data_IF_037822969083
#
_entry.id   IF_037822969083
#
_cell.length_a   1.000
_cell.length_b   1.000
_cell.length_c   1.000
_cell.angle_alpha   90.00
_cell.angle_beta   90.00
_cell.angle_gamma   90.00
#
_symmetry.space_group_name_H-M   'P 1'
#
loop_
_entity.id
_entity.type
_entity.pdbx_description
1 polymer ?
#
# COMPACT_ATOMS: atom_id res chain seq x y z
N UNK A 1 8.71 -24.53 -59.20
CA UNK A 1 8.81 -24.44 -57.72
C UNK A 1 9.45 -23.43 -56.90
N UNK A 2 9.93 -22.17 -57.77
CA UNK A 2 10.25 -20.76 -56.93
C UNK A 2 9.12 -19.98 -56.15
N UNK A 3 7.78 -20.41 -56.61
CA UNK A 3 6.64 -19.29 -56.74
C UNK A 3 5.93 -20.19 -54.98
N UNK A 4 6.12 -21.24 -54.71
CA UNK A 4 5.22 -22.10 -54.01
C UNK A 4 6.57 -21.87 -52.39
N UNK A 5 7.63 -21.70 -52.55
CA UNK A 5 8.77 -21.60 -51.39
C UNK A 5 8.49 -19.50 -51.31
N UNK A 6 8.38 -18.99 -51.98
CA UNK A 6 7.88 -17.77 -51.61
C UNK A 6 6.39 -17.70 -51.19
N UNK A 7 5.26 -18.34 -51.20
CA UNK A 7 4.04 -18.26 -50.50
C UNK A 7 4.49 -18.30 -49.05
N UNK A 8 4.98 -19.98 -48.98
CA UNK A 8 5.27 -20.62 -47.63
C UNK A 8 5.71 -19.78 -46.96
N UNK A 9 7.13 -18.42 -47.53
CA UNK A 9 8.17 -17.57 -46.45
C UNK A 9 7.10 -16.88 -45.83
N UNK A 10 6.29 -16.42 -47.03
CA UNK A 10 5.34 -15.10 -46.84
C UNK A 10 4.51 -15.91 -45.33
N UNK A 11 3.79 -16.82 -45.47
CA UNK A 11 2.82 -17.65 -44.58
C UNK A 11 3.61 -17.73 -43.41
N UNK A 12 4.71 -18.10 -43.13
CA UNK A 12 5.92 -18.50 -42.35
C UNK A 12 6.05 -17.27 -40.85
N UNK A 13 6.33 -16.16 -42.39
CA UNK A 13 6.54 -14.33 -41.36
C UNK A 13 5.15 -14.02 -40.84
N UNK A 14 4.00 -14.08 -41.17
CA UNK A 14 2.80 -13.80 -41.25
C UNK A 14 2.61 -14.62 -39.93
N UNK A 15 2.76 -16.09 -40.06
CA UNK A 15 2.38 -16.66 -38.34
C UNK A 15 3.05 -16.18 -37.63
N UNK A 16 4.80 -16.07 -37.89
CA UNK A 16 5.64 -15.56 -36.27
C UNK A 16 5.26 -14.44 -35.79
N UNK A 17 4.60 -13.55 -36.51
CA UNK A 17 4.29 -12.15 -36.48
C UNK A 17 2.79 -11.88 -35.97
N UNK A 18 2.33 -12.78 -35.85
CA UNK A 18 0.91 -12.98 -35.07
C UNK A 18 1.36 -13.88 -34.17
N UNK A 19 1.93 -15.10 -34.09
CA UNK A 19 2.16 -15.33 -32.80
C UNK A 19 2.59 -14.76 -31.56
N UNK A 20 3.76 -13.49 -32.09
CA UNK A 20 4.64 -12.56 -31.00
C UNK A 20 3.88 -11.61 -30.83
N UNK A 21 2.79 -11.00 -31.61
CA UNK A 21 1.56 -10.31 -30.79
C UNK A 21 0.70 -10.55 -30.46
N UNK A 22 0.28 -11.63 -30.39
CA UNK A 22 -0.30 -12.31 -29.16
C UNK A 22 0.02 -12.81 -27.98
N UNK A 23 1.62 -13.11 -27.99
CA UNK A 23 2.10 -12.96 -26.44
C UNK A 23 2.14 -12.11 -26.28
N UNK A 24 2.76 -10.97 -26.45
CA UNK A 24 2.33 -9.43 -26.02
C UNK A 24 1.59 -8.98 -25.39
N UNK A 25 0.22 -9.09 -26.44
CA UNK A 25 -0.93 -8.86 -26.22
C UNK A 25 -1.47 -9.56 -24.59
N UNK A 26 -1.36 -10.88 -24.25
CA UNK A 26 -1.71 -11.50 -23.36
C UNK A 26 -0.46 -11.44 -22.50
N UNK A 27 0.65 -11.14 -22.04
CA UNK A 27 1.53 -10.25 -21.02
C UNK A 27 1.19 -9.25 -21.39
N UNK A 28 0.49 -8.02 -21.21
CA UNK A 28 0.10 -6.66 -21.49
C UNK A 28 -1.24 -6.99 -20.59
N UNK A 29 -2.26 -8.24 -21.16
CA UNK A 29 -3.27 -7.87 -20.08
C UNK A 29 -2.71 -8.82 -18.79
N UNK A 30 -2.37 -10.07 -18.62
CA UNK A 30 -1.97 -10.36 -17.05
C UNK A 30 -1.17 -9.15 -16.55
N UNK A 31 -0.48 -8.35 -16.79
CA UNK A 31 0.49 -7.14 -16.11
C UNK A 31 -0.76 -6.14 -15.56
N UNK A 32 -1.48 -6.05 -16.83
CA UNK A 32 -2.76 -4.90 -16.15
C UNK A 32 -3.46 -5.47 -15.12
N UNK A 33 -3.84 -7.27 -15.41
CA UNK A 33 -4.80 -7.85 -14.19
C UNK A 33 -4.03 -7.37 -12.94
N UNK A 34 -2.75 -7.95 -12.79
CA UNK A 34 -1.69 -7.66 -11.43
C UNK A 34 -1.96 -6.31 -11.17
N UNK A 35 -1.33 -5.55 -11.88
CA UNK A 35 -1.28 -4.08 -11.41
C UNK A 35 -2.82 -3.34 -10.91
N UNK A 36 -3.75 -3.66 -11.62
CA UNK A 36 -4.85 -3.76 -11.06
C UNK A 36 -5.65 -4.14 -9.76
N UNK A 37 -5.17 -5.33 -9.40
CA UNK A 37 -5.54 -6.15 -8.32
C UNK A 37 -4.49 -5.21 -7.30
N UNK A 38 -3.12 -4.73 -7.37
CA UNK A 38 -2.19 -3.94 -6.86
C UNK A 38 -3.08 -3.15 -6.01
N UNK A 39 -3.38 -2.19 -7.10
CA UNK A 39 -3.28 -0.33 -6.95
C UNK A 39 -5.25 -1.04 -6.17
N UNK A 40 -5.93 -1.79 -6.21
CA UNK A 40 -7.65 -1.86 -5.68
C UNK A 40 -7.58 -2.47 -4.29
N UNK A 41 -6.24 -3.90 -3.76
CA UNK A 41 -6.03 -4.31 -2.87
C UNK A 41 -5.28 -2.87 -2.14
N UNK A 42 -4.08 -2.04 -2.07
CA UNK A 42 -3.78 -0.38 -1.66
C UNK A 42 -5.08 0.34 -1.35
N UNK A 43 -5.53 0.68 -2.44
CA UNK A 43 -6.48 1.49 -2.28
C UNK A 43 -7.83 1.32 -1.33
N UNK A 44 -8.49 0.13 -1.12
CA UNK A 44 -8.74 -0.29 0.18
C UNK A 44 -8.34 -0.54 1.55
N UNK A 45 -7.04 -0.70 1.21
CA UNK A 45 -6.64 -0.53 3.06
C UNK A 45 -6.20 1.20 3.45
N UNK A 46 -6.26 2.02 2.36
CA UNK A 46 -6.09 3.10 2.79
C UNK A 46 -6.93 4.11 3.05
N UNK A 47 -8.17 3.58 2.43
CA UNK A 47 -9.41 4.08 2.83
C UNK A 47 -9.97 3.67 4.25
N UNK A 48 -9.58 2.36 4.35
CA UNK A 48 -9.42 2.37 5.96
C UNK A 48 -8.93 3.06 6.59
N UNK A 49 -7.82 4.09 6.36
CA UNK A 49 -6.93 4.28 7.51
C UNK A 49 -7.70 4.85 8.73
N UNK A 50 -7.16 4.91 9.48
CA UNK A 50 -8.14 5.71 10.69
C UNK A 50 -9.67 4.79 10.83
N UNK A 51 -9.89 4.12 10.48
CA UNK A 51 -11.63 3.71 10.62
C UNK A 51 -11.49 3.57 12.23
N UNK A 52 -12.93 4.14 12.85
CA UNK A 52 -12.56 3.87 14.06
C UNK A 52 -14.66 4.05 14.19
N UNK A 53 -15.21 3.99 13.93
CA UNK A 53 -16.74 4.12 13.90
C UNK A 53 -17.42 4.14 14.97
N UNK A 54 -18.02 5.53 15.20
CA UNK A 54 -18.67 6.02 16.44
C UNK A 54 -19.88 4.84 17.04
N UNK A 55 -19.97 4.43 17.96
CA UNK A 55 -21.28 3.74 18.18
C UNK A 55 -22.10 5.29 18.91
N UNK A 56 -23.89 3.85 18.89
CA UNK A 56 -24.50 4.96 19.09
C UNK A 56 -24.26 5.15 21.01
N UNK A 57 -24.61 6.02 21.72
CA UNK A 57 -24.95 5.76 22.94
C UNK A 57 -23.15 6.44 23.88
N UNK A 58 -22.31 6.43 22.67
CA UNK A 58 -21.06 6.88 23.80
C UNK A 58 -21.07 8.42 23.14
N UNK A 59 -19.94 8.99 24.41
CA UNK A 59 -19.68 10.55 24.36
C UNK A 59 -18.77 10.68 22.82
N UNK A 60 -19.47 11.81 22.47
CA UNK A 60 -18.84 12.29 20.64
C UNK A 60 -17.91 12.70 20.71
N UNK A 61 -17.33 13.20 21.80
CA UNK A 61 -15.81 13.22 22.35
C UNK A 61 -14.44 12.21 22.29
N UNK A 62 -15.10 10.92 22.39
CA UNK A 62 -14.80 10.05 23.10
C UNK A 62 -14.40 9.05 21.89
N UNK A 63 -13.41 8.69 21.18
CA UNK A 63 -13.46 7.62 20.21
C UNK A 63 -14.18 6.39 21.18
N UNK A 64 -14.90 5.64 20.40
CA UNK A 64 -15.19 3.84 20.78
C UNK A 64 -14.03 3.45 21.51
N UNK A 65 -12.44 3.59 20.40
CA UNK A 65 -11.56 3.09 20.58
C UNK A 65 -10.02 3.59 20.85
N UNK A 66 -9.69 4.78 21.79
CA UNK A 66 -8.62 5.35 21.86
C UNK A 66 -7.71 4.67 21.18
N UNK A 67 -7.47 4.52 19.87
CA UNK A 67 -6.47 4.15 18.91
C UNK A 67 -4.93 4.73 19.71
N UNK A 68 -4.79 3.67 20.73
CA UNK A 68 -3.47 3.88 20.95
C UNK A 68 -2.42 4.23 19.91
N UNK A 69 -2.28 3.94 19.00
CA UNK A 69 -1.38 4.05 17.53
C UNK A 69 -1.82 5.62 17.12
N UNK A 70 -1.00 6.71 17.50
CA UNK A 70 -0.49 8.02 17.05
C UNK A 70 -0.89 7.94 15.56
N UNK A 71 -0.55 6.87 14.74
CA UNK A 71 -0.37 7.26 13.84
C UNK A 71 -1.46 6.02 12.82
N UNK A 72 -2.29 6.46 12.06
CA UNK A 72 -3.66 5.43 11.03
C UNK A 72 -3.00 5.12 9.79
N UNK A 73 -2.14 5.95 9.57
CA UNK A 73 -1.46 5.66 8.42
C UNK A 73 -0.24 6.25 8.73
N UNK A 74 1.60 5.58 7.79
CA UNK A 74 2.86 5.77 7.79
C UNK A 74 3.54 5.64 6.73
N UNK A 75 4.41 6.02 6.16
CA UNK A 75 4.68 5.78 4.87
C UNK A 75 6.42 6.40 5.14
N UNK A 76 7.27 5.68 4.25
CA UNK A 76 8.62 5.10 4.67
C UNK A 76 9.18 5.33 2.75
N UNK A 77 10.22 5.97 2.68
CA UNK A 77 10.48 6.22 1.06
C UNK A 77 11.34 5.06 0.72
N UNK A 78 11.49 3.94 1.50
CA UNK A 78 12.23 2.80 1.65
C UNK A 78 11.35 1.82 2.36
N UNK A 79 12.29 0.42 2.27
CA UNK A 79 10.98 -0.41 3.61
C UNK A 79 11.72 -0.08 4.80
N UNK A 80 10.56 -0.18 5.57
CA UNK A 80 10.89 -0.17 6.94
C UNK A 80 11.29 -0.72 7.87
N UNK A 81 12.85 -0.47 8.57
CA UNK A 81 13.98 -1.16 9.03
C UNK A 81 13.81 -2.10 10.10
N UNK A 82 12.32 -2.18 10.65
CA UNK A 82 12.02 -2.64 11.82
C UNK A 82 10.53 -3.61 11.72
N UNK A 83 10.37 -3.81 10.54
CA UNK A 83 9.28 -4.70 9.63
C UNK A 83 9.25 -5.73 10.57
N UNK A 84 10.74 -6.65 10.24
CA UNK A 84 10.78 -7.79 10.69
C UNK A 84 11.74 -7.79 11.91
N UNK A 85 11.84 -8.56 12.75
CA UNK A 85 12.82 -9.30 13.69
C UNK A 85 13.93 -9.53 12.84
N UNK A 86 15.36 -8.95 12.91
CA UNK A 86 16.11 -9.39 11.87
C UNK A 86 17.91 -8.61 12.27
N UNK A 87 18.81 -9.43 13.03
CA UNK A 87 19.90 -8.71 12.68
C UNK A 87 20.00 -8.51 14.40
N UNK A 88 19.31 -8.83 15.16
CA UNK A 88 19.64 -7.86 16.36
C UNK A 88 17.70 -6.99 16.62
N UNK A 89 17.51 -6.11 16.19
CA UNK A 89 16.99 -5.60 15.32
C UNK A 89 15.13 -6.29 15.84
N UNK A 90 14.90 -5.63 17.00
CA UNK A 90 12.85 -5.84 17.30
C UNK A 90 11.53 -5.44 16.06
N UNK A 91 11.43 -6.41 15.97
CA UNK A 91 9.59 -6.12 15.29
C UNK A 91 9.16 -4.93 15.63
N UNK A 92 8.75 -3.68 14.75
CA UNK A 92 7.92 -3.12 15.12
C UNK A 92 6.02 -3.48 15.88
N UNK A 93 5.98 -3.28 16.76
CA UNK A 93 4.49 -3.95 17.50
C UNK A 93 3.43 -3.11 17.33
N UNK A 94 3.66 -1.55 16.55
CA UNK A 94 2.46 -1.13 15.85
C UNK A 94 3.14 0.00 14.88
N UNK A 95 2.29 0.76 14.36
CA UNK A 95 2.49 1.52 13.32
C UNK A 95 3.64 2.79 13.84
N UNK A 96 3.16 3.06 15.62
CA UNK A 96 4.14 4.18 16.04
C UNK A 96 5.62 3.86 15.82
N UNK A 97 5.85 2.78 16.31
CA UNK A 97 6.88 2.07 16.21
C UNK A 97 7.80 1.89 14.83
N UNK A 98 7.19 1.82 14.02
CA UNK A 98 8.01 1.52 12.79
C UNK A 98 8.77 2.56 12.58
N UNK A 99 10.88 2.45 11.75
CA UNK A 99 11.69 3.20 11.67
C UNK A 99 11.91 2.99 9.98
N UNK A 100 12.14 4.37 10.06
CA UNK A 100 12.64 4.78 8.69
C UNK A 100 13.86 4.66 8.16
N UNK A 101 14.44 3.86 7.63
CA UNK A 101 15.86 4.31 6.92
C UNK A 101 16.45 5.96 6.74
N UNK A 102 17.15 6.47 7.25
CA UNK A 102 17.90 7.76 6.98
C UNK A 102 18.28 7.53 5.39
N UNK A 103 17.28 7.77 4.14
CA UNK A 103 17.51 8.47 2.93
C UNK A 103 17.83 9.46 2.81
N UNK A 104 18.78 9.23 1.03
CA UNK A 104 19.21 10.85 1.00
C UNK A 104 18.56 11.31 -0.26
N UNK A 105 17.70 10.11 -1.08
CA UNK A 105 16.24 10.35 -1.64
C UNK A 105 15.43 8.93 -1.69
N UNK A 106 13.87 9.68 -1.64
CA UNK A 106 12.88 8.36 -1.83
C UNK A 106 12.43 8.21 -3.27
N UNK A 107 14.07 8.56 -4.14
CA UNK A 107 13.51 8.34 -5.67
C UNK A 107 13.95 7.03 -5.99
N UNK A 108 15.05 6.34 -5.14
CA UNK A 108 16.20 5.08 -5.41
C UNK A 108 15.30 3.83 -5.24
N UNK A 109 14.54 3.51 -4.18
CA UNK A 109 13.77 2.22 -3.41
C UNK A 109 12.47 1.79 -4.00
N UNK A 110 11.68 1.48 -3.65
CA UNK A 110 10.45 0.73 -3.92
C UNK A 110 10.21 1.63 -2.01
N UNK A 111 8.70 2.18 -1.98
CA UNK A 111 8.70 2.87 -1.02
C UNK A 111 8.13 1.37 0.30
N UNK A 112 7.32 2.00 1.25
CA UNK A 112 6.41 0.82 2.33
C UNK A 112 5.21 2.06 3.21
N UNK A 113 4.32 1.24 3.36
CA UNK A 113 3.20 1.87 3.55
C UNK A 113 2.73 0.60 4.96
N UNK A 114 2.69 1.68 5.74
CA UNK A 114 1.43 1.21 6.52
C UNK A 114 -0.17 1.85 7.54
N UNK A 115 -0.99 0.78 7.19
CA UNK A 115 -2.26 1.31 7.60
C UNK A 115 -2.76 0.88 9.19
N UNK A 116 -3.26 1.57 9.73
CA UNK A 116 -4.19 0.97 10.72
C UNK A 116 -5.38 1.45 11.40
N UNK A 117 -6.24 0.56 11.46
CA UNK A 117 -7.63 0.75 11.36
C UNK A 117 -8.52 0.14 12.92
N UNK A 118 -9.49 0.15 13.37
CA UNK A 118 -10.43 -0.46 13.81
C UNK A 118 -10.87 -1.87 12.80
N UNK A 119 -10.67 -3.08 13.37
CA UNK A 119 -11.03 -4.33 12.15
C UNK A 119 -12.73 -4.46 13.27
N UNK A 120 -13.48 -5.27 12.12
CA UNK A 120 -14.93 -5.49 12.82
C UNK A 120 -14.92 -6.53 11.32
N UNK A 121 -16.36 -7.19 12.34
CA UNK A 121 -16.38 -8.67 10.96
C UNK A 121 -16.82 -8.02 9.45
N UNK A 122 -17.28 -6.44 9.07
CA UNK A 122 -17.60 -6.29 8.16
C UNK A 122 -16.65 -5.63 7.38
N UNK A 123 -15.59 -4.88 7.58
CA UNK A 123 -14.46 -4.55 7.40
C UNK A 123 -13.25 -5.35 6.78
N UNK A 124 -13.13 -6.41 6.92
CA UNK A 124 -12.24 -7.30 7.23
C UNK A 124 -13.16 -8.47 6.75
N UNK A 125 -12.50 -10.34 6.29
CA UNK A 125 -13.06 -11.32 6.08
C UNK A 125 -12.60 -12.41 7.17
N UNK A 126 -13.75 -12.39 7.94
CA UNK A 126 -13.64 -13.19 9.62
C UNK A 126 -13.32 -14.34 9.46
N UNK A 127 -12.68 -14.64 10.51
CA UNK A 127 -12.35 -16.54 11.10
C UNK A 127 -14.06 -16.51 10.78
N UNK A 128 -13.93 -17.99 10.97
CA UNK A 128 -15.40 -19.25 10.82
C UNK A 128 -16.06 -18.37 12.78
N UNK A 129 -15.12 -18.47 13.68
CA UNK A 129 -15.66 -17.60 15.09
C UNK A 129 -16.08 -16.57 15.06
N UNK A 130 -15.64 -15.63 13.99
CA UNK A 130 -16.07 -14.07 13.58
C UNK A 130 -15.39 -13.42 14.23
N UNK A 131 -13.82 -13.61 14.86
CA UNK A 131 -12.81 -12.88 14.73
C UNK A 131 -12.04 -12.63 13.68
N UNK A 132 -11.92 -10.72 13.48
CA UNK A 132 -11.40 -9.84 12.23
C UNK A 132 -10.07 -10.45 11.89
N UNK A 133 -9.89 -10.19 10.93
CA UNK A 133 -8.31 -10.89 10.31
C UNK A 133 -7.57 -9.50 9.78
N UNK A 134 -6.08 -9.68 9.47
CA UNK A 134 -5.33 -8.45 8.99
C UNK A 134 -5.56 -8.98 7.51
N UNK A 135 -4.46 -8.26 6.82
CA UNK A 135 -4.59 -8.04 5.72
C UNK A 135 -4.06 -9.41 4.89
N UNK A 136 -3.63 -10.80 5.72
CA UNK A 136 -3.21 -12.14 5.65
C UNK A 136 -3.98 -12.90 5.88
N UNK A 137 -4.89 -12.48 5.97
CA UNK A 137 -6.24 -13.54 6.66
C UNK A 137 -6.07 -13.76 8.17
N UNK A 138 -4.89 -13.72 8.92
CA UNK A 138 -4.53 -14.09 10.10
C UNK A 138 -5.66 -13.42 11.26
N UNK A 139 -6.32 -14.03 12.43
CA UNK A 139 -6.84 -13.76 13.50
C UNK A 139 -6.21 -12.73 14.17
N UNK A 140 -7.09 -11.52 14.85
CA UNK A 140 -6.76 -10.24 15.26
C UNK A 140 -6.55 -10.79 16.65
N UNK A 141 -5.44 -10.03 17.64
CA UNK A 141 -6.08 -10.35 19.09
C UNK A 141 -6.86 -8.89 19.48
N UNK A 142 -7.76 -9.50 19.78
CA UNK A 142 -8.60 -8.55 21.03
C UNK A 142 -7.82 -7.70 22.11
N UNK A 143 -8.15 -6.48 21.91
CA UNK A 143 -7.81 -5.15 23.11
C UNK A 143 -8.82 -4.71 23.63
N UNK A 144 -8.72 -4.21 25.27
CA UNK A 144 -9.81 -3.79 25.55
C UNK A 144 -9.44 -2.34 25.85
N UNK A 145 -10.35 -1.74 25.73
CA UNK A 145 -10.20 0.20 25.92
C UNK A 145 -11.57 0.66 27.02
N UNK A 146 -11.54 1.53 27.47
CA UNK A 146 -12.49 2.39 28.96
C UNK A 146 -12.58 3.06 27.99
N UNK A 147 -14.44 3.06 27.41
CA UNK A 147 -14.80 4.14 27.07
C UNK A 147 -16.23 5.04 27.83
N UNK A 148 -16.43 6.31 27.87
CA UNK A 148 -17.34 6.99 28.58
C UNK A 148 -18.29 6.64 27.51
N UNK A 149 -19.74 5.78 28.14
CA UNK A 149 -20.90 5.76 27.89
C UNK A 149 -21.97 6.53 27.71
N UNK A 150 -23.18 7.22 27.44
CA UNK A 150 -23.89 7.96 27.70
C UNK A 150 -24.82 7.22 28.46
N UNK A 151 -25.23 7.40 29.61
CA UNK A 151 -25.94 6.93 30.81
C UNK A 151 -27.46 7.36 30.75
N UNK A 152 -27.37 8.45 30.62
CA UNK A 152 -28.17 9.48 30.29
C UNK A 152 -28.06 11.34 30.17
N UNK A 153 -28.50 11.93 29.76
CA UNK A 153 -28.93 13.01 28.62
C UNK A 153 -28.01 14.33 29.58
N UNK A 154 -27.55 13.88 30.92
CA UNK A 154 -26.76 14.44 31.77
C UNK A 154 -25.44 13.54 32.51
N UNK A 155 -24.91 12.44 32.03
CA UNK A 155 -24.49 11.35 32.82
C UNK A 155 -24.08 10.56 31.54
N UNK A 156 -22.78 9.66 32.10
CA UNK A 156 -21.40 9.15 31.56
C UNK A 156 -21.06 7.88 32.79
N UNK A 157 -21.15 6.50 32.04
CA UNK A 157 -20.03 5.61 32.63
C UNK A 157 -19.16 5.22 32.12
N UNK A 158 -17.86 4.82 32.98
CA UNK A 158 -16.77 4.68 32.34
C UNK A 158 -17.25 2.72 32.31
N UNK A 159 -17.08 2.55 30.86
CA UNK A 159 -17.64 0.58 30.09
C UNK A 159 -16.26 0.43 29.50
N UNK A 160 -15.82 -1.13 29.31
CA UNK A 160 -14.60 -1.39 28.90
C UNK A 160 -15.29 -1.92 27.72
N UNK A 161 -14.84 -1.83 26.58
CA UNK A 161 -14.57 -2.11 25.23
C UNK A 161 -14.18 -2.89 24.88
N UNK A 162 -14.21 -4.52 24.46
CA UNK A 162 -13.31 -4.95 23.43
C UNK A 162 -13.24 -4.73 22.28
N UNK A 163 -12.00 -4.52 21.32
CA UNK A 163 -12.39 -3.92 19.39
C UNK A 163 -10.71 -4.98 19.37
N UNK A 164 -10.75 -4.45 18.12
CA UNK A 164 -9.50 -5.49 17.10
C UNK A 164 -8.91 -4.11 16.22
N UNK A 165 -7.64 -4.18 16.04
CA UNK A 165 -7.00 -3.47 15.05
C UNK A 165 -6.03 -3.71 14.79
N UNK A 166 -6.34 -3.70 13.62
CA UNK A 166 -5.24 -4.16 11.99
C UNK A 166 -4.61 -3.14 11.76
N UNK A 167 -3.29 -3.43 11.77
CA UNK A 167 -1.76 -2.80 11.30
C UNK A 167 -1.28 -3.85 10.13
N UNK A 168 -1.47 -3.16 8.90
CA UNK A 168 -0.90 -3.35 8.13
C UNK A 168 -0.09 -3.14 7.17
N UNK A 169 0.93 -3.80 6.53
CA UNK A 169 1.89 -2.73 6.17
C UNK A 169 2.36 -3.69 4.91
N UNK A 170 2.97 -2.76 4.06
CA UNK A 170 2.78 -3.19 2.71
C UNK A 170 3.73 -2.61 2.32
N UNK A 171 4.87 -3.72 1.20
CA UNK A 171 6.07 -3.24 0.83
C UNK A 171 6.20 -3.95 -0.36
N UNK A 172 7.69 -3.68 -1.24
CA UNK A 172 8.17 -4.93 -2.03
C UNK A 172 9.24 -5.39 -1.82
N UNK A 173 8.96 -7.40 -1.97
CA UNK A 173 10.21 -8.41 -1.52
C UNK A 173 10.23 -9.33 -2.67
N UNK A 174 11.45 -10.38 -2.41
CA UNK A 174 11.17 -10.89 -3.49
C UNK A 174 10.99 -12.11 -3.00
N UNK A 175 10.29 -13.26 -3.23
CA UNK A 175 9.97 -14.39 -2.23
C UNK A 175 11.28 -14.95 -2.45
N UNK A 176 11.73 -16.24 -1.56
CA UNK A 176 13.46 -17.00 -1.64
C UNK A 176 12.89 -17.86 -2.54
N UNK A 177 13.77 -17.92 -3.53
CA UNK A 177 13.59 -18.64 -4.70
C UNK A 177 13.27 -18.64 -5.93
N UNK A 178 12.73 -17.18 -5.54
CA UNK A 178 11.51 -16.35 -7.40
C UNK A 178 12.79 -15.50 -7.73
N UNK A 179 12.54 -15.07 -8.35
CA UNK A 179 13.15 -14.20 -9.27
C UNK A 179 11.85 -12.87 -9.09
N UNK A 180 10.95 -13.05 -8.68
CA UNK A 180 9.82 -12.36 -9.24
C UNK A 180 9.52 -11.29 -8.35
N UNK A 181 9.98 -10.17 -8.09
CA UNK A 181 9.03 -8.95 -6.95
C UNK A 181 7.37 -8.98 -6.79
N UNK A 182 7.17 -9.01 -5.92
CA UNK A 182 5.84 -9.23 -5.81
C UNK A 182 5.17 -8.27 -4.03
N UNK A 183 4.48 -7.43 -4.45
CA UNK A 183 3.77 -6.71 -3.22
C UNK A 183 3.53 -7.72 -2.50
N UNK A 184 3.80 -7.18 -0.93
CA UNK A 184 3.75 -7.96 0.08
C UNK A 184 3.30 -7.15 1.01
N UNK A 185 2.31 -7.80 1.88
CA UNK A 185 1.47 -7.68 2.92
C UNK A 185 2.16 -8.33 4.41
N UNK A 186 2.34 -7.64 5.29
CA UNK A 186 2.63 -8.46 7.08
C UNK A 186 1.65 -7.45 7.79
N UNK A 187 0.88 -8.38 8.34
CA UNK A 187 -0.30 -8.02 9.48
C UNK A 187 0.42 -8.18 10.78
N UNK A 188 -0.20 -7.61 11.63
CA UNK A 188 -0.50 -7.88 13.47
C UNK A 188 -1.26 -8.95 13.97
N UNK A 189 -1.92 -9.82 13.49
CA UNK A 189 -2.71 -11.43 13.67
C UNK A 189 -1.54 -12.22 14.28
N UNK A 190 -2.42 -12.78 14.96
CA UNK A 190 -1.19 -13.96 15.82
C UNK A 190 -0.34 -14.86 15.13
N UNK A 191 0.55 -14.69 14.83
CA UNK A 191 1.67 -15.42 14.67
C UNK A 191 1.79 -15.21 12.53
N UNK A 192 1.40 -13.88 12.51
CA UNK A 192 1.13 -13.42 11.45
C UNK A 192 2.76 -13.36 10.47
N UNK A 193 3.10 -14.44 9.42
CA UNK A 193 3.84 -14.35 8.22
C UNK A 193 3.31 -13.12 7.25
N UNK A 194 5.22 -12.58 6.66
CA UNK A 194 4.63 -11.72 5.61
C UNK A 194 4.07 -13.04 4.31
N UNK A 195 3.04 -12.56 3.56
CA UNK A 195 2.62 -13.04 2.37
C UNK A 195 2.82 -12.43 0.80
N UNK A 196 2.90 -12.89 -0.43
CA UNK A 196 3.07 -12.09 -1.35
C UNK A 196 1.46 -12.03 -1.54
N UNK A 197 1.16 -10.64 -2.21
CA UNK A 197 -0.61 -10.27 -2.44
C UNK A 197 -0.42 -10.38 -3.79
N UNK A 198 0.53 -9.43 -4.44
CA UNK A 198 0.51 -9.77 -6.14
C UNK A 198 1.73 -9.89 -6.46
N UNK A 199 1.74 -10.52 -7.23
CA UNK A 199 3.59 -10.86 -8.35
C UNK A 199 3.33 -9.33 -9.02
N UNK A 200 4.90 -9.76 -9.36
CA UNK A 200 5.56 -8.90 -10.76
C UNK A 200 5.37 -7.41 -10.24
N UNK A 201 4.81 -7.17 -9.33
CA UNK A 201 5.05 -5.64 -8.87
C UNK A 201 6.08 -5.04 -8.47
N UNK A 202 7.31 -4.16 -9.22
CA UNK A 202 8.64 -4.35 -9.15
C UNK A 202 9.22 -2.75 -8.57
N UNK A 203 8.42 -1.72 -8.42
CA UNK A 203 8.28 -0.67 -7.87
C UNK A 203 6.91 -0.36 -7.28
N UNK A 204 7.16 0.38 -6.19
CA UNK A 204 5.68 1.09 -5.66
C UNK A 204 6.43 2.49 -4.89
N UNK A 205 5.80 2.99 -5.01
CA UNK A 205 5.61 5.04 -4.79
C UNK A 205 4.62 5.50 -4.33
N UNK A 206 5.10 6.53 -3.09
CA UNK A 206 3.58 6.96 -2.90
C UNK A 206 3.68 8.62 -2.55
N UNK A 207 2.71 9.54 -2.92
CA UNK A 207 3.05 10.70 -2.38
C UNK A 207 1.79 11.24 -1.56
N UNK A 208 1.76 11.49 -0.76
CA UNK A 208 0.73 12.31 0.11
C UNK A 208 0.18 13.16 0.18
N UNK A 209 -0.87 13.80 -0.20
CA UNK A 209 -1.66 15.15 -0.05
C UNK A 209 -2.29 15.67 1.43
N UNK A 210 -1.40 16.65 1.82
CA UNK A 210 -1.90 17.17 3.13
C UNK A 210 -2.51 17.89 3.05
N UNK A 211 -3.73 18.44 4.09
CA UNK A 211 -4.37 18.97 4.09
C UNK A 211 -3.22 20.44 4.60
N UNK A 212 -4.05 21.95 4.72
CA UNK A 212 -3.96 23.09 4.73
C UNK A 212 -3.84 23.04 6.64
N UNK A 213 -3.00 24.00 7.11
CA UNK A 213 -2.67 23.81 8.64
C UNK A 213 -3.82 24.66 9.17
N UNK A 214 -3.94 25.79 8.31
CA UNK A 214 -5.11 26.69 9.48
C UNK A 214 -6.85 26.47 8.57
N UNK A 215 -6.91 25.13 7.95
CA UNK A 215 -7.95 24.74 7.64
C UNK A 215 -8.41 23.36 7.91
N UNK A 216 -9.40 22.99 8.25
CA UNK A 216 -10.14 21.60 8.31
C UNK A 216 -10.71 20.87 7.37
N UNK A 217 -11.09 21.71 6.02
CA UNK A 217 -11.57 21.28 4.82
C UNK A 217 -11.28 20.14 4.56
N UNK A 218 -10.43 19.58 4.48
CA UNK A 218 -9.89 18.33 3.99
C UNK A 218 -9.56 18.69 2.28
N UNK A 219 -9.18 19.83 1.72
CA UNK A 219 -8.55 20.18 0.89
C UNK A 219 -6.90 19.85 0.81
N UNK A 220 -6.99 19.36 -0.28
CA UNK A 220 -5.22 19.10 -0.73
C UNK A 220 -4.36 20.07 -0.98
N UNK A 221 -3.62 20.61 -0.01
CA UNK A 221 -2.78 21.96 0.22
C UNK A 221 -1.18 21.27 -1.16
N UNK A 222 -1.14 20.36 -0.63
CA UNK A 222 0.18 19.85 -1.77
C UNK A 222 0.42 18.45 -1.46
N UNK A 223 1.23 17.95 -2.56
CA UNK A 223 1.46 16.79 -1.94
C UNK A 223 3.33 16.28 -1.90
N UNK A 224 3.56 15.56 -1.07
CA UNK A 224 4.67 15.32 -0.03
C UNK A 224 5.12 14.03 -0.13
N UNK A 225 6.37 13.80 -0.20
CA UNK A 225 7.31 12.81 0.50
C UNK A 225 6.96 12.20 1.50
N UNK A 226 7.36 10.73 1.99
CA UNK A 226 6.76 10.51 3.56
C UNK A 226 8.58 11.34 4.09
N UNK A 227 9.60 11.33 3.43
CA UNK A 227 10.69 12.10 3.93
C UNK A 227 10.57 13.69 4.35
N UNK A 228 9.77 13.82 3.57
CA UNK A 228 9.15 15.75 3.95
C UNK A 228 8.44 15.94 4.66
N UNK A 229 7.43 14.64 5.57
CA UNK A 229 6.17 14.45 6.26
C UNK A 229 7.39 14.28 7.70
N UNK A 230 8.36 13.30 7.89
CA UNK A 230 8.67 13.65 9.17
C UNK A 230 9.53 14.56 9.28
N UNK A 231 10.42 14.81 8.33
CA UNK A 231 11.78 15.73 8.50
C UNK A 231 11.08 17.45 8.22
N UNK A 232 10.05 17.73 7.34
CA UNK A 232 10.06 19.17 7.69
C UNK A 232 8.70 20.11 8.21
N UNK A 233 9.27 20.12 9.34
CA UNK A 233 8.83 21.22 10.05
C UNK A 233 7.86 22.69 9.75
N UNK A 234 8.27 22.96 7.96
CA UNK A 234 7.91 24.52 7.86
C UNK A 234 7.07 24.27 7.08
N UNK A 235 6.88 23.18 5.67
CA UNK A 235 5.95 22.93 4.93
C UNK A 235 4.14 22.97 5.76
N UNK A 236 4.65 21.92 6.55
CA UNK A 236 3.11 21.78 7.36
C UNK A 236 2.85 22.41 8.92
N UNK A 237 4.17 23.02 9.40
CA UNK A 237 3.74 24.11 10.39
C UNK A 237 3.49 23.10 11.70
N UNK A 238 4.15 22.05 12.16
CA UNK A 238 3.37 21.49 13.01
C UNK A 238 4.09 20.94 13.64
N UNK A 239 4.48 20.74 15.05
CA UNK A 239 5.47 20.28 15.82
C UNK A 239 6.51 18.81 16.03
N UNK A 240 4.78 17.96 15.72
CA UNK A 240 4.95 15.97 15.74
C UNK A 240 5.09 15.99 14.68
N UNK A 241 5.90 14.81 14.52
CA UNK A 241 5.94 13.83 12.99
C UNK A 241 4.32 13.17 13.11
N UNK A 242 3.66 13.07 13.93
CA UNK A 242 2.00 12.36 14.59
C UNK A 242 1.18 13.26 13.64
N UNK A 243 1.48 14.98 14.05
CA UNK A 243 0.51 15.75 13.45
C UNK A 243 0.45 15.67 12.62
N UNK A 244 1.72 16.08 11.61
CA UNK A 244 2.06 15.88 10.13
C UNK A 244 0.93 15.02 9.53
N UNK A 245 1.52 13.65 9.74
CA UNK A 245 0.97 12.42 9.17
C UNK A 245 -0.51 12.08 9.55
N UNK A 246 -1.22 13.21 10.30
CA UNK A 246 -2.70 13.45 10.78
C UNK A 246 -3.41 14.66 9.61
N UNK A 247 -2.63 15.23 8.95
CA UNK A 247 -2.64 16.27 8.07
C UNK A 247 -2.98 15.53 6.84
N UNK A 248 -2.56 14.09 6.41
CA UNK A 248 -2.61 13.24 5.04
C UNK A 248 -4.31 13.08 4.79
N UNK A 249 -4.59 13.45 3.73
CA UNK A 249 -5.88 13.12 3.78
C UNK A 249 -6.81 12.78 2.20
N UNK A 250 -5.18 12.37 1.43
CA UNK A 250 -5.48 11.40 0.37
C UNK A 250 -3.81 11.45 -0.12
N UNK A 251 -3.85 10.20 -0.93
CA UNK A 251 -2.50 9.43 -1.18
C UNK A 251 -2.54 8.90 -2.81
N UNK A 252 -1.44 9.54 -3.34
CA UNK A 252 -1.84 9.06 -4.76
C UNK A 252 -0.47 7.97 -4.55
N UNK A 253 -0.77 6.66 -5.49
CA UNK A 253 -0.27 5.23 -5.38
C UNK A 253 0.37 5.07 -6.69
N UNK A 254 1.65 4.93 -7.28
CA UNK A 254 2.13 4.47 -8.44
C UNK A 254 2.66 3.49 -8.34
N UNK A 255 2.41 2.11 -9.02
CA UNK A 255 3.14 1.17 -9.17
C UNK A 255 3.51 0.68 -10.30
N UNK A 256 4.95 0.31 -10.47
CA UNK A 256 5.70 -0.51 -11.82
C UNK A 256 5.29 -1.71 -11.81
N UNK A 257 4.17 -2.34 -12.48
CA UNK A 257 4.04 -3.86 -12.91
C UNK A 257 4.81 -4.02 -13.91
N UNK A 258 5.26 -5.14 -14.50
CA UNK A 258 6.37 -6.56 -15.04
C UNK A 258 5.80 -7.48 -15.86
N UNK A 259 6.07 -7.64 -17.01
CA UNK A 259 5.23 -8.92 -17.55
C UNK A 259 6.56 -10.15 -17.29
N UNK A 260 6.04 -11.77 -16.62
CA UNK A 260 6.30 -12.34 -15.94
C UNK A 260 7.40 -13.25 -16.51
N UNK A 261 7.16 -12.90 -18.25
CA UNK A 261 8.46 -13.94 -18.94
C UNK A 261 9.53 -12.60 -19.70
N UNK A 262 10.16 -12.98 -19.96
CA UNK A 262 10.54 -12.09 -21.69
C UNK A 262 9.66 -12.05 -22.58
N UNK A 263 9.54 -10.69 -23.09
CA UNK A 263 8.43 -10.98 -24.30
C UNK A 263 9.21 -10.05 -25.49
N UNK A 264 9.97 -9.02 -25.63
CA UNK A 264 10.48 -8.53 -26.75
C UNK A 264 11.72 -8.84 -26.97
N UNK A 265 12.18 -8.46 -28.24
CA UNK A 265 13.43 -9.65 -28.93
C UNK A 265 14.46 -8.20 -29.09
N UNK A 266 14.46 -7.23 -28.13
CA UNK A 266 15.05 -5.60 -28.06
C UNK A 266 15.35 -5.11 -27.17
N UNK A 267 16.47 -4.77 -26.50
CA UNK A 267 16.84 -3.60 -25.57
C UNK A 267 15.58 -2.39 -25.92
N UNK A 268 15.01 -2.26 -27.33
CA UNK A 268 14.75 -0.91 -27.80
C UNK A 268 12.93 -0.87 -27.07
N UNK A 269 12.61 -1.70 -27.01
CA UNK A 269 11.35 -2.38 -26.39
C UNK A 269 10.97 -2.28 -25.47
N UNK A 270 12.08 -2.10 -24.42
CA UNK A 270 11.92 -2.67 -22.71
C UNK A 270 12.51 -1.09 -22.35
N UNK A 271 11.76 -0.20 -22.95
CA UNK A 271 11.79 1.42 -22.16
C UNK A 271 10.67 1.40 -21.75
N UNK A 272 10.53 2.04 -20.48
CA UNK A 272 8.85 2.50 -20.18
C UNK A 272 9.44 4.06 -19.39
N UNK A 273 8.20 4.25 -18.46
CA UNK A 273 8.39 5.60 -18.07
C UNK A 273 8.12 5.12 -16.51
N UNK A 274 9.18 5.24 -15.68
CA UNK A 274 8.87 4.97 -14.11
C UNK A 274 7.59 5.80 -13.17
N UNK A 275 7.65 5.61 -12.24
CA UNK A 275 6.95 6.33 -11.24
C UNK A 275 7.49 8.14 -11.27
N UNK A 276 8.41 8.58 -11.45
CA UNK A 276 9.23 9.62 -11.24
C UNK A 276 8.74 10.45 -13.12
N UNK A 277 8.26 9.73 -13.58
CA UNK A 277 8.43 10.26 -15.28
C UNK A 277 9.61 10.19 -16.03
N UNK A 278 10.38 9.34 -15.12
CA UNK A 278 11.48 9.67 -16.21
C UNK A 278 11.60 8.11 -16.98
N UNK A 279 12.49 8.28 -18.14
CA UNK A 279 12.58 7.59 -19.24
C UNK A 279 13.94 6.21 -18.32
N UNK A 280 13.09 4.80 -18.64
CA UNK A 280 14.13 3.76 -18.24
C UNK A 280 14.28 3.27 -19.17
N UNK A 281 15.40 2.43 -19.58
CA UNK A 281 15.58 1.43 -20.32
C UNK A 281 16.16 0.10 -19.61
N UNK A 282 15.57 -0.89 -19.67
CA UNK A 282 16.11 -2.18 -19.12
C UNK A 282 16.63 -2.62 -19.81
N UNK A 283 18.29 -2.97 -19.38
CA UNK A 283 19.40 -3.97 -20.53
C UNK A 283 19.71 -4.94 -19.80
N UNK A 284 19.11 -5.98 -18.78
CA UNK A 284 18.73 -6.81 -18.10
C UNK A 284 18.00 -8.24 -18.51
N UNK A 285 17.13 -7.55 -18.55
CA UNK A 285 15.94 -8.52 -19.29
C UNK A 285 15.29 -7.95 -20.45
N UNK A 286 14.31 -8.60 -21.08
CA UNK A 286 13.26 -8.32 -21.89
C UNK A 286 12.03 -8.49 -21.75
N UNK A 287 11.72 -7.79 -20.43
CA UNK A 287 10.38 -8.11 -20.14
C UNK A 287 9.34 -6.38 -20.14
N UNK A 288 8.41 -6.34 -20.48
CA UNK A 288 7.83 -5.38 -20.42
C UNK A 288 7.59 -4.78 -19.07
N UNK A 289 7.57 -3.15 -18.91
CA UNK A 289 7.15 -2.67 -17.49
C UNK A 289 6.20 -1.28 -18.05
N UNK A 290 5.61 -1.53 -17.29
CA UNK A 290 4.23 0.01 -17.37
C UNK A 290 4.00 0.45 -15.49
N UNK A 291 3.89 2.07 -15.43
CA UNK A 291 3.79 2.29 -14.30
C UNK A 291 2.12 2.86 -14.17
N UNK A 292 1.27 2.64 -13.43
CA UNK A 292 -0.04 2.24 -13.00
C UNK A 292 -0.02 3.65 -11.68
N UNK A 293 -1.14 4.11 -11.81
CA UNK A 293 -1.59 5.37 -10.81
C UNK A 293 -2.67 5.11 -10.37
N UNK A 294 -3.32 5.79 -8.83
CA UNK A 294 -4.14 5.75 -8.64
C UNK A 294 -4.19 6.57 -7.21
N UNK A 295 -5.29 7.19 -7.07
CA UNK A 295 -5.63 8.55 -6.37
C UNK A 295 -6.62 8.25 -5.20
N UNK A 296 -6.43 8.32 -3.86
CA UNK A 296 -7.04 7.62 -3.02
C UNK A 296 -7.42 8.76 -1.55
N UNK A 297 -8.73 8.92 -1.53
CA UNK A 297 -8.69 10.19 -0.53
C UNK A 297 -9.16 9.26 0.77
N UNK A 298 -8.85 9.58 2.30
CA UNK A 298 -9.24 9.16 3.64
C UNK A 298 -10.31 9.96 3.75
N UNK A 299 -11.33 9.00 3.55
CA UNK A 299 -12.30 9.90 4.29
C UNK A 299 -12.73 9.80 5.29
N UNK A 300 -11.61 8.53 6.45
CA UNK A 300 -12.00 8.70 7.69
C UNK A 300 -11.22 9.86 8.74
N UNK A 301 -10.31 10.77 7.95
CA UNK A 301 -9.68 11.92 8.42
C UNK A 301 -10.69 13.07 8.17
N UNK A 302 -11.48 13.20 7.03
CA UNK A 302 -12.17 14.38 6.85
C UNK A 302 -12.89 14.80 8.14
N UNK A 303 -12.42 16.18 8.33
CA UNK A 303 -13.61 16.89 9.28
C UNK A 303 -15.32 16.58 9.13
#
# INVERSE_FOLDING_TARGET
>A
MTIGLVIMGAALSAYQGTATASRVAEAQSRMNEDAYAALELLSQQIRMAGANPKQANYALSTPRNPITNTFSLRGCGTAFSNLKASGGVTAATDVSKLSCPAVTSDAAQPHSLAVAYEADKFNTVPLSNGTPTDCVGTGLKSQMATVNKITSATSTAATAVTFYEADNRFYIDTPSGSSNPSLYCFGNGDKGTPQPMVENIEDLKFSYGVAQASGNDGVVAGYLSASQIETDASTVNLGSSSERWKRVVAVRICIVARSEANITNSNTSSQYLDCDGNLKTNTTDLRLRRAYFATVSLRNRLP
#
